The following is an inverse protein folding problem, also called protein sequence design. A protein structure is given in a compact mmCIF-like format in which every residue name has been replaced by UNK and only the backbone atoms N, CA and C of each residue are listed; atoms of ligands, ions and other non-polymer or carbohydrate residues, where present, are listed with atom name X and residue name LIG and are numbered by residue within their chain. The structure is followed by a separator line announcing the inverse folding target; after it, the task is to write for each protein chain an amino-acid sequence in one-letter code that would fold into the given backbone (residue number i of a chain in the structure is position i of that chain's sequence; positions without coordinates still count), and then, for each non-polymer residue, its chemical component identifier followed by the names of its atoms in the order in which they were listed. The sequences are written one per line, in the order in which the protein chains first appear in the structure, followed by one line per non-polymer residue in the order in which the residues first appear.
data_IF_262814212989
#
_entry.id   IF_262814212989
#
_cell.length_a   1.000
_cell.length_b   1.000
_cell.length_c   1.000
_cell.angle_alpha   90.00
_cell.angle_beta   90.00
_cell.angle_gamma   90.00
#
_symmetry.space_group_name_H-M   'P 1'
#
loop_
_entity.id
_entity.type
_entity.pdbx_description
1 polymer ?
#
# COMPACT_ATOMS: atom_id res chain seq x y z
N UNK A 1 -13.03 -14.12 5.46
CA UNK A 1 -13.61 -14.52 6.81
C UNK A 1 -14.12 -13.34 7.63
N UNK A 2 -15.57 -13.63 8.14
CA UNK A 2 -16.27 -12.59 8.79
C UNK A 2 -15.84 -12.59 10.43
N UNK A 3 -14.52 -12.36 10.78
CA UNK A 3 -13.87 -12.70 12.54
C UNK A 3 -12.85 -10.91 12.59
N UNK A 4 -12.73 -10.65 13.30
CA UNK A 4 -11.66 -9.55 13.53
C UNK A 4 -10.07 -10.18 13.24
N UNK A 5 -9.45 -10.86 12.93
CA UNK A 5 -8.40 -11.34 12.46
C UNK A 5 -8.67 -11.08 10.79
N UNK A 6 -9.48 -11.43 10.68
CA UNK A 6 -9.81 -11.56 8.95
C UNK A 6 -9.94 -9.90 8.28
N UNK A 7 -10.03 -9.17 9.37
CA UNK A 7 -10.25 -7.63 9.10
C UNK A 7 -8.37 -6.71 9.63
N UNK A 8 -8.40 -7.45 10.43
CA UNK A 8 -6.75 -6.76 11.43
C UNK A 8 -5.64 -7.27 10.13
N UNK A 9 -5.73 -8.44 9.81
CA UNK A 9 -4.89 -9.08 9.10
C UNK A 9 -4.69 -8.23 7.86
N UNK A 10 -5.46 -7.65 6.87
CA UNK A 10 -5.79 -6.88 5.27
C UNK A 10 -4.92 -5.99 5.67
N UNK A 11 -5.90 -5.35 7.04
CA UNK A 11 -5.92 -3.42 7.31
C UNK A 11 -4.50 -3.58 7.86
N UNK A 12 -3.53 -4.47 8.41
CA UNK A 12 -2.46 -4.08 9.02
C UNK A 12 -1.16 -4.43 7.25
N UNK A 13 -1.46 -5.16 6.37
CA UNK A 13 -1.04 -5.32 5.43
C UNK A 13 -0.64 -3.87 4.22
N UNK A 14 -2.12 -3.28 4.54
CA UNK A 14 -2.23 -2.07 3.93
C UNK A 14 -1.89 -0.72 4.12
N UNK A 15 -2.00 -1.04 5.64
CA UNK A 15 -1.04 0.24 6.55
C UNK A 15 0.49 0.31 6.59
N UNK A 16 0.89 -1.21 6.57
CA UNK A 16 2.59 -0.89 6.39
C UNK A 16 2.85 -0.78 5.05
N UNK A 17 2.10 -1.19 4.17
CA UNK A 17 2.41 -0.47 2.84
C UNK A 17 2.36 1.21 2.40
N UNK A 18 0.92 1.46 2.68
CA UNK A 18 0.89 3.19 2.98
C UNK A 18 1.86 3.53 3.46
N UNK A 19 2.20 3.25 4.59
CA UNK A 19 3.20 3.95 5.62
C UNK A 19 4.70 3.95 4.94
N UNK A 20 4.63 2.92 4.36
CA UNK A 20 6.33 2.59 3.69
C UNK A 20 6.41 3.50 2.40
N UNK A 21 4.96 3.55 1.88
CA UNK A 21 5.31 4.44 0.53
C UNK A 21 5.17 6.09 0.99
N UNK A 22 4.62 6.33 2.22
CA UNK A 22 4.55 7.90 2.45
C UNK A 22 5.98 8.54 3.21
N UNK A 23 7.03 7.30 3.02
CA UNK A 23 8.41 7.86 3.01
C UNK A 23 8.87 7.66 1.89
N UNK A 24 8.87 6.56 1.40
CA UNK A 24 9.38 6.31 -0.45
C UNK A 24 9.16 7.28 -1.45
N UNK A 25 8.26 8.16 -1.06
CA UNK A 25 7.70 8.95 -2.34
C UNK A 25 8.19 10.23 -2.61
N UNK A 26 8.39 10.96 -1.04
CA UNK A 26 8.66 11.89 -0.80
C UNK A 26 10.21 11.90 -0.67
N UNK A 27 11.10 10.62 -0.88
CA UNK A 27 12.33 10.33 -0.75
C UNK A 27 12.75 10.51 -2.11
N UNK A 28 11.97 9.98 -2.87
CA UNK A 28 11.97 9.73 -4.70
C UNK A 28 11.92 10.93 -4.55
N UNK A 29 11.07 11.66 -4.89
CA UNK A 29 10.49 13.77 -4.86
C UNK A 29 11.95 14.05 -5.03
N UNK A 30 12.43 14.47 -3.56
CA UNK A 30 13.72 14.73 -3.00
C UNK A 30 14.71 14.82 -3.90
N UNK A 31 15.28 13.35 -3.66
CA UNK A 31 16.23 13.46 -4.17
C UNK A 31 16.29 13.39 -5.73
N UNK A 32 15.33 13.23 -6.58
CA UNK A 32 14.97 13.65 -7.79
C UNK A 32 14.94 15.30 -8.21
N UNK A 33 15.02 16.01 -7.15
CA UNK A 33 15.41 16.87 -7.16
C UNK A 33 16.98 17.67 -7.02
N UNK A 34 17.30 16.72 -5.86
CA UNK A 34 18.68 17.00 -5.55
C UNK A 34 19.96 15.99 -5.96
N UNK A 35 20.55 16.19 -6.77
CA UNK A 35 20.81 15.23 -7.12
C UNK A 35 21.96 14.57 -6.22
N UNK A 36 23.15 15.61 -6.03
CA UNK A 36 24.09 15.63 -5.03
C UNK A 36 24.07 15.16 -4.02
N UNK A 37 22.76 14.72 -3.12
CA UNK A 37 22.78 14.16 -1.65
C UNK A 37 22.30 13.38 -1.59
N UNK A 38 21.74 12.35 -2.54
CA UNK A 38 20.94 11.38 -2.75
C UNK A 38 21.92 9.53 -3.46
N UNK A 39 23.10 9.60 -2.75
CA UNK A 39 23.65 7.99 -3.50
C UNK A 39 22.31 6.94 -3.53
N UNK A 40 21.39 6.96 -2.22
CA UNK A 40 20.28 5.80 -1.85
C UNK A 40 19.32 6.12 -2.81
N UNK A 41 19.30 7.90 -3.58
CA UNK A 41 18.11 7.79 -4.66
C UNK A 41 18.73 7.77 -6.08
N UNK A 42 19.81 7.02 -5.97
CA UNK A 42 19.73 6.69 -7.86
C UNK A 42 18.77 5.86 -8.19
N UNK A 43 18.86 6.01 -9.60
CA UNK A 43 17.65 5.11 -10.29
C UNK A 43 17.91 3.93 -9.64
N UNK A 44 18.88 3.25 -10.65
CA UNK A 44 19.42 1.91 -9.62
C UNK A 44 18.75 1.24 -7.73
N UNK A 45 19.06 2.47 -7.35
CA UNK A 45 18.25 1.93 -6.09
C UNK A 45 16.75 1.87 -6.08
N UNK A 46 16.09 2.94 -6.36
CA UNK A 46 14.52 2.85 -6.73
C UNK A 46 13.96 1.79 -7.69
N UNK A 47 15.23 1.27 -8.46
CA UNK A 47 14.72 -0.10 -9.31
C UNK A 47 14.84 -1.44 -8.41
N UNK A 48 15.99 -1.12 -7.78
CA UNK A 48 15.83 -2.22 -6.56
C UNK A 48 14.60 -2.16 -5.57
N UNK A 49 14.55 -1.16 -5.12
CA UNK A 49 12.93 -1.00 -4.31
C UNK A 49 11.45 -1.22 -4.66
N UNK A 50 11.50 -1.17 -6.19
CA UNK A 50 10.24 -1.46 -6.80
C UNK A 50 10.40 -3.56 -6.89
N UNK A 51 11.44 -3.22 -7.30
CA UNK A 51 12.05 -5.15 -7.82
C UNK A 51 11.44 -5.78 -6.44
N UNK A 52 12.02 -5.87 -5.17
CA UNK A 52 11.87 -6.20 -3.73
C UNK A 52 10.89 -6.05 -3.16
N UNK A 53 9.68 -4.99 -3.62
CA UNK A 53 8.32 -4.81 -3.42
C UNK A 53 7.34 -5.82 -4.47
N UNK A 54 7.97 -6.04 -5.58
CA UNK A 54 7.62 -6.94 -5.80
C UNK A 54 7.70 -8.83 -5.86
N UNK A 55 9.13 -8.92 -5.08
CA UNK A 55 8.96 -10.35 -4.18
C UNK A 55 8.11 -10.21 -3.46
N UNK A 56 7.88 -9.03 -2.61
CA UNK A 56 7.11 -9.27 -0.87
C UNK A 56 5.55 -9.43 -1.26
N UNK A 57 5.12 -8.83 -2.43
CA UNK A 57 3.93 -8.85 -3.06
C UNK A 57 3.25 -10.35 -3.51
N UNK A 58 4.76 -10.95 -4.55
CA UNK A 58 4.17 -12.24 -4.89
C UNK A 58 4.16 -13.78 -3.92
N UNK A 59 5.31 -13.23 -3.13
CA UNK A 59 5.51 -13.82 -1.74
C UNK A 59 4.38 -14.25 -1.00
N UNK A 60 3.82 -12.87 -0.60
CA UNK A 60 2.55 -12.57 0.32
C UNK A 60 1.21 -13.32 -0.47
N UNK A 61 1.35 -12.88 -1.83
CA UNK A 61 -0.10 -13.57 -2.51
C UNK A 61 0.22 -15.26 -2.19
N UNK A 62 1.38 -15.63 -2.78
CA UNK A 62 1.44 -17.07 -2.82
C UNK A 62 1.07 -17.59 -1.32
N UNK A 63 1.53 -16.97 0.10
CA UNK A 63 1.31 -17.78 1.47
C UNK A 63 -0.33 -17.37 1.46
N UNK A 64 -0.96 -16.26 1.20
CA UNK A 64 -2.25 -15.94 1.15
C UNK A 64 -2.91 -17.12 0.53
N UNK A 65 -3.11 -17.73 -0.75
CA UNK A 65 -3.83 -18.59 -1.62
C UNK A 65 -3.16 -19.64 -0.84
N UNK A 66 -2.26 -20.19 -0.23
CA UNK A 66 -1.59 -21.52 0.30
C UNK A 66 -2.54 -21.50 1.42
N UNK A 67 -2.74 -20.34 2.16
CA UNK A 67 -3.22 -20.59 3.32
C UNK A 67 -5.16 -20.53 3.30
N UNK A 68 -5.42 -19.23 2.07
CA UNK A 68 -7.12 -20.09 1.91
C UNK A 68 -7.48 -21.41 1.54
N UNK A 69 -6.20 -22.19 1.07
CA UNK A 69 -6.86 -22.89 0.56
C UNK A 69 -6.52 -24.70 0.96
N UNK A 70 -5.34 -24.53 2.12
CA UNK A 70 -5.25 -25.66 2.41
C UNK A 70 -5.32 -25.38 4.12
N UNK A 71 -5.43 -24.24 4.48
CA UNK A 71 -6.36 -24.63 6.50
C UNK A 71 -6.89 -25.64 6.49
N UNK A 72 -6.93 -26.01 7.76
CA UNK A 72 -7.61 -27.56 7.52
C UNK A 72 -9.22 -27.61 7.46
N UNK A 73 -9.71 -26.32 7.75
CA UNK A 73 -11.62 -26.44 7.34
C UNK A 73 -11.43 -25.75 5.71
N UNK A 74 -10.10 -25.74 4.77
CA UNK A 74 -10.14 -25.17 3.39
C UNK A 74 -10.67 -25.66 2.61
N UNK A 75 -11.15 -24.97 1.28
CA UNK A 75 -11.29 -26.34 0.15
C UNK A 75 -10.48 -27.75 -0.53
N UNK A 76 -9.38 -27.31 -0.06
CA UNK A 76 -7.94 -28.33 -0.46
C UNK A 76 -8.37 -28.48 -2.25
N UNK A 77 -8.27 -27.30 -2.88
CA UNK A 77 -8.61 -26.79 -4.39
C UNK A 77 -10.10 -27.31 -5.08
N UNK A 78 -10.96 -27.94 -4.16
CA UNK A 78 -12.05 -28.26 -4.32
C UNK A 78 -12.98 -27.00 -4.61
N UNK A 79 -13.86 -26.87 -6.06
CA UNK A 79 -14.39 -25.71 -5.67
C UNK A 79 -15.85 -26.22 -5.79
N UNK A 80 -16.28 -27.49 -6.15
CA UNK A 80 -17.50 -28.22 -7.02
C UNK A 80 -17.92 -29.32 -5.52
N UNK A 81 -18.78 -29.23 -5.01
CA UNK A 81 -19.00 -30.62 -4.02
C UNK A 81 -20.14 -31.09 -4.82
N UNK A 82 -19.93 -32.01 -5.92
CA UNK A 82 -20.34 -33.03 -6.93
C UNK A 82 -21.71 -34.10 -5.80
N UNK A 83 -21.12 -33.95 -4.66
CA UNK A 83 -22.17 -34.91 -3.83
C UNK A 83 -23.33 -34.23 -3.37
N UNK A 84 -22.93 -33.55 -2.57
CA UNK A 84 -24.00 -32.25 -1.95
C UNK A 84 -24.73 -30.96 -3.04
N UNK A 85 -23.90 -31.33 -4.26
CA UNK A 85 -24.96 -30.37 -5.38
C UNK A 85 -24.53 -29.12 -5.16
N UNK A 86 -23.26 -28.24 -4.31
CA UNK A 86 -23.05 -26.99 -3.88
C UNK A 86 -21.86 -26.77 -4.25
N UNK A 87 -21.57 -25.21 -3.77
CA UNK A 87 -20.35 -24.82 -4.37
C UNK A 87 -19.60 -24.86 -3.09
N UNK A 88 -18.11 -25.13 -3.03
CA UNK A 88 -17.46 -25.24 -1.86
C UNK A 88 -17.01 -24.30 -1.17
N UNK A 89 -16.55 -23.32 -0.09
CA UNK A 89 -16.13 -22.94 0.53
C UNK A 89 -15.71 -21.61 -0.34
N UNK A 90 -16.88 -20.58 -1.58
CA UNK A 90 -16.79 -19.70 -2.21
C UNK A 90 -15.45 -18.33 -1.45
N UNK A 91 -15.56 -18.24 -0.46
CA UNK A 91 -15.32 -17.02 0.44
C UNK A 91 -13.54 -17.12 0.32
N UNK A 92 -13.23 -18.48 0.37
CA UNK A 92 -12.12 -19.39 0.34
C UNK A 92 -11.20 -18.67 -1.14
N UNK A 93 -12.58 -18.79 -2.15
CA UNK A 93 -12.11 -19.21 -3.84
C UNK A 93 -12.18 -17.48 -4.24
N UNK A 94 -13.00 -16.69 -3.54
CA UNK A 94 -12.72 -14.97 -3.38
C UNK A 94 -11.67 -14.82 -3.23
N UNK A 95 -11.22 -14.72 -1.92
CA UNK A 95 -9.39 -14.25 -1.14
C UNK A 95 -8.50 -15.35 -2.11
N UNK A 96 -8.87 -16.25 -2.73
CA UNK A 96 -7.21 -16.91 -3.47
C UNK A 96 -7.31 -15.94 -4.24
N UNK A 97 -8.76 -16.09 -5.49
CA UNK A 97 -8.86 -14.96 -6.47
C UNK A 97 -7.87 -13.54 -6.32
N UNK A 98 -8.45 -12.85 -5.27
CA UNK A 98 -7.78 -11.30 -4.44
C UNK A 98 -6.89 -11.79 -4.90
N UNK A 99 -5.48 -12.60 -4.03
CA UNK A 99 -4.43 -13.05 -3.57
C UNK A 99 -3.59 -13.55 -5.37
N UNK A 100 -4.50 -13.86 -6.35
CA UNK A 100 -3.70 -13.84 -7.23
C UNK A 100 -3.70 -13.03 -8.51
N UNK A 101 -4.48 -12.33 -7.85
CA UNK A 101 -3.88 -11.03 -8.82
C UNK A 101 -2.89 -10.05 -8.32
N UNK A 102 -3.08 -9.59 -7.07
CA UNK A 102 -1.67 -9.24 -6.09
C UNK A 102 -0.58 -9.81 -6.30
N UNK A 103 -0.46 -11.96 -6.54
CA UNK A 103 0.48 -12.14 -6.95
C UNK A 103 1.04 -12.05 -8.39
N UNK A 104 0.19 -11.48 -9.36
CA UNK A 104 0.42 -11.39 -10.77
C UNK A 104 1.24 -10.23 -10.97
N UNK A 105 0.51 -8.86 -10.07
CA UNK A 105 0.97 -7.53 -10.26
C UNK A 105 2.68 -7.70 -9.29
N UNK A 106 2.77 -8.43 -8.72
CA UNK A 106 4.00 -8.90 -7.81
C UNK A 106 4.94 -9.54 -8.89
N UNK A 107 4.65 -10.69 -9.20
CA UNK A 107 5.32 -11.06 -10.74
C UNK A 107 5.71 -9.82 -11.73
N UNK A 108 4.73 -8.96 -12.46
CA UNK A 108 5.33 -8.37 -13.14
C UNK A 108 5.85 -7.17 -12.27
N UNK A 109 6.06 -6.90 -11.65
CA UNK A 109 6.89 -5.94 -10.83
C UNK A 109 8.19 -6.26 -11.15
N UNK A 110 8.53 -7.74 -10.76
CA UNK A 110 9.69 -8.15 -10.84
C UNK A 110 10.59 -8.15 -12.14
N UNK A 111 9.60 -9.07 -13.00
CA UNK A 111 10.13 -8.63 -14.31
C UNK A 111 10.43 -7.18 -14.90
N UNK A 112 9.88 -6.03 -14.42
CA UNK A 112 9.67 -4.72 -14.87
C UNK A 112 11.01 -4.09 -14.78
N UNK A 113 11.36 -4.52 -13.35
CA UNK A 113 12.04 -4.10 -12.60
C UNK A 113 13.61 -4.68 -12.65
N UNK A 114 13.48 -6.10 -12.62
CA UNK A 114 14.84 -6.73 -12.90
C UNK A 114 15.15 -6.96 -14.52
N UNK A 115 14.46 -6.97 -15.39
CA UNK A 115 14.42 -7.64 -16.94
C UNK A 115 14.22 -6.27 -17.52
N UNK A 116 14.71 -6.19 -19.19
CA UNK A 116 13.77 -4.80 -19.65
C UNK A 116 13.05 -5.60 -21.09
N UNK A 117 12.79 -7.06 -20.53
CA UNK A 117 11.14 -7.18 -21.36
C UNK A 117 9.92 -7.34 -20.91
N UNK A 118 9.69 -6.42 -20.14
CA UNK A 118 8.64 -5.37 -20.32
C UNK A 118 8.52 -4.10 -19.95
N UNK A 119 7.40 -3.01 -20.71
CA UNK A 119 7.28 -1.92 -20.88
C UNK A 119 7.45 -1.39 -18.87
N UNK A 120 7.80 -0.36 -18.04
CA UNK A 120 7.69 -0.20 -16.86
C UNK A 120 6.59 0.35 -16.30
N UNK A 121 5.89 0.55 -17.57
CA UNK A 121 3.98 0.92 -17.30
C UNK A 121 3.47 -0.14 -16.70
N UNK A 122 3.53 -1.23 -17.08
CA UNK A 122 2.71 -2.41 -16.68
C UNK A 122 2.62 -2.99 -15.44
N UNK A 123 4.16 -2.35 -14.60
CA UNK A 123 3.72 -2.09 -12.92
C UNK A 123 2.60 -1.76 -12.02
N UNK A 124 2.49 -0.18 -12.89
CA UNK A 124 1.39 0.26 -12.32
C UNK A 124 -0.20 -0.10 -12.93
N UNK A 125 -0.08 -0.68 -14.11
CA UNK A 125 -1.00 -1.62 -14.73
C UNK A 125 -1.93 -2.76 -14.08
N UNK A 126 -0.86 -3.25 -13.55
CA UNK A 126 -1.74 -4.92 -12.63
C UNK A 126 -1.62 -4.43 -11.72
N UNK A 127 -0.74 -3.24 -10.81
CA UNK A 127 -1.13 -3.35 -9.77
C UNK A 127 -2.88 -2.77 -9.28
N UNK A 128 -2.97 -1.88 -10.61
CA UNK A 128 -4.56 -1.05 -10.86
C UNK A 128 -5.59 -2.01 -10.84
N UNK A 129 -5.27 -2.67 -11.43
CA UNK A 129 -6.09 -3.93 -12.13
C UNK A 129 -6.29 -5.41 -10.73
N UNK A 130 -5.29 -5.41 -9.87
CA UNK A 130 -5.26 -6.47 -8.55
C UNK A 130 -5.88 -5.66 -7.28
N UNK A 131 -5.78 -3.88 -7.60
CA UNK A 131 -6.61 -3.40 -6.22
C UNK A 131 -8.52 -3.00 -7.17
N UNK A 132 -8.40 -3.37 -8.37
CA UNK A 132 -9.75 -3.22 -8.97
C UNK A 132 -10.54 -4.40 -8.68
N UNK A 133 -9.96 -5.55 -8.59
CA UNK A 133 -10.18 -6.81 -8.99
C UNK A 133 -10.65 -7.08 -7.35
N UNK A 134 -9.92 -6.66 -5.84
CA UNK A 134 -10.32 -6.33 -4.92
C UNK A 134 -11.42 -5.89 -4.68
N UNK A 135 -11.73 -4.11 -5.33
CA UNK A 135 -12.92 -4.09 -4.63
C UNK A 135 -14.48 -4.36 -5.54
N UNK A 136 -14.10 -5.11 -6.95
CA UNK A 136 -15.08 -5.69 -7.10
C UNK A 136 -15.16 -7.06 -6.90
N UNK A 137 -14.52 -7.87 -6.44
CA UNK A 137 -15.00 -8.93 -5.48
C UNK A 137 -15.19 -8.56 -4.64
N UNK A 138 -15.15 -7.31 -3.38
CA UNK A 138 -15.64 -6.79 -2.09
C UNK A 138 -17.17 -6.45 -2.62
N UNK A 139 -17.43 -5.85 -3.38
CA UNK A 139 -18.73 -5.23 -3.88
C UNK A 139 -20.00 -6.66 -3.63
N UNK A 140 -19.37 -7.54 -4.12
CA UNK A 140 -20.61 -8.88 -4.56
C UNK A 140 -20.66 -9.56 -3.39
N UNK A 141 -19.56 -9.43 -2.31
CA UNK A 141 -19.53 -9.79 -1.19
C UNK A 141 -20.53 -9.71 -0.09
N UNK A 142 -20.82 -8.18 -0.16
CA UNK A 142 -22.06 -7.75 0.70
C UNK A 142 -23.66 -7.88 0.70
N UNK A 143 -23.85 -9.27 -0.03
CA UNK A 143 -25.28 -9.24 -0.51
C UNK A 143 -25.81 -10.11 0.83
N UNK A 144 -27.12 -9.73 1.34
CA UNK A 144 -27.96 -10.37 1.94
C UNK A 144 -27.20 -10.02 3.78
N UNK A 145 -25.83 -9.21 4.07
CA UNK A 145 -25.71 -8.37 5.28
C UNK A 145 -26.50 -7.67 5.59
N UNK A 146 -26.21 -7.04 6.96
CA UNK A 146 -26.98 -6.22 8.06
C UNK A 146 -26.54 -4.70 7.26
N UNK A 147 -27.75 -4.10 8.00
CA UNK A 147 -27.28 -2.72 7.47
C UNK A 147 -26.04 -2.08 7.74
N UNK A 148 -25.54 -1.86 8.88
CA UNK A 148 -23.90 -1.50 9.34
C UNK A 148 -23.15 -2.34 8.69
N UNK A 149 -23.20 -3.58 8.69
CA UNK A 149 -22.24 -4.09 8.29
C UNK A 149 -21.87 -3.67 6.30
N UNK A 150 -23.08 -3.48 5.91
CA UNK A 150 -22.77 -2.90 4.81
C UNK A 150 -22.33 -1.52 3.99
N UNK A 151 -23.00 -1.19 4.95
CA UNK A 151 -22.44 0.23 4.91
C UNK A 151 -21.17 0.67 5.21
N UNK A 152 -19.95 0.36 6.47
CA UNK A 152 -18.59 -0.05 6.56
C UNK A 152 -17.81 -0.80 5.67
N UNK A 153 -18.27 -1.23 4.84
CA UNK A 153 -17.19 -1.95 3.87
C UNK A 153 -18.32 -1.39 2.45
N UNK A 154 -18.88 -0.77 2.19
CA UNK A 154 -19.57 0.59 0.93
C UNK A 154 -18.28 2.03 1.47
N UNK A 155 -17.97 2.34 2.54
CA UNK A 155 -16.75 3.07 2.79
C UNK A 155 -15.12 2.48 2.36
N UNK A 156 -15.20 1.23 2.79
CA UNK A 156 -13.49 0.94 2.46
C UNK A 156 -13.79 1.06 0.76
N UNK A 157 -14.95 0.46 0.10
CA UNK A 157 -14.73 0.69 -1.54
C UNK A 157 -14.45 1.61 -1.83
N UNK A 158 -14.92 2.83 -1.86
CA UNK A 158 -14.85 4.39 -2.41
C UNK A 158 -12.95 4.38 -2.05
N UNK A 159 -12.01 3.96 -0.92
CA UNK A 159 -10.96 3.83 -0.31
C UNK A 159 -10.47 3.13 -2.06
N UNK A 160 -10.74 1.47 -1.73
CA UNK A 160 -10.56 0.61 -2.94
C UNK A 160 -10.13 1.31 -4.65
N UNK A 161 -11.42 2.07 -4.94
CA UNK A 161 -11.68 2.12 -6.36
C UNK A 161 -10.64 3.37 -6.45
N UNK A 162 -10.97 4.54 -5.52
CA UNK A 162 -10.31 5.60 -5.36
C UNK A 162 -9.04 5.54 -5.51
N UNK A 163 -8.43 4.54 -5.50
CA UNK A 163 -6.79 4.05 -5.08
C UNK A 163 -6.68 3.37 -6.55
N UNK A 164 -7.44 2.41 -7.13
CA UNK A 164 -7.28 1.48 -8.14
C UNK A 164 -7.24 3.06 -9.66
N UNK A 165 -8.15 3.66 -9.00
CA UNK A 165 -8.21 5.10 -10.43
C UNK A 165 -7.04 5.60 -10.17
N UNK A 166 -6.39 6.07 -9.08
CA UNK A 166 -5.22 6.71 -8.58
C UNK A 166 -3.89 6.10 -9.10
N UNK A 167 -4.23 5.00 -9.01
CA UNK A 167 -2.38 3.98 -9.56
C UNK A 167 -2.87 3.85 -11.28
N UNK A 168 -4.15 3.70 -12.02
CA UNK A 168 -4.14 4.00 -13.33
C UNK A 168 -3.93 5.27 -13.91
N UNK A 169 -3.92 6.14 -13.18
CA UNK A 169 -3.70 7.11 -13.77
C UNK A 169 -2.06 7.80 -13.70
N UNK A 170 -1.20 7.05 -12.67
CA UNK A 170 -0.13 7.12 -12.70
C UNK A 170 0.78 6.12 -13.90
N UNK A 171 -0.04 5.27 -14.57
CA UNK A 171 0.42 4.80 -16.06
C UNK A 171 0.55 5.80 -17.12
N UNK A 172 -0.16 6.82 -17.11
CA UNK A 172 -0.11 8.12 -17.75
C UNK A 172 1.03 9.20 -17.37
N UNK A 173 0.85 9.39 -16.37
CA UNK A 173 1.33 10.67 -15.67
C UNK A 173 2.29 9.86 -14.41
N UNK A 174 3.33 9.12 -15.21
CA UNK A 174 4.91 8.40 -14.19
C UNK A 174 5.45 9.55 -13.14
N UNK A 175 5.45 9.64 -11.98
CA UNK A 175 6.44 10.20 -11.03
C UNK A 175 5.50 11.27 -10.71
N UNK A 176 4.43 11.42 -11.10
CA UNK A 176 3.57 12.74 -10.28
C UNK A 176 3.48 12.20 -8.88
N UNK A 177 4.33 13.32 -8.02
CA UNK A 177 3.96 12.86 -6.62
C UNK A 177 2.91 13.58 -5.98
N UNK A 178 1.70 13.59 -6.38
CA UNK A 178 0.27 14.16 -6.13
C UNK A 178 -0.26 13.42 -6.01
N UNK A 179 -0.62 12.30 -8.01
CA UNK A 179 -0.56 10.91 -7.76
C UNK A 179 -0.22 9.73 -6.70
N UNK A 180 0.77 9.83 -6.75
CA UNK A 180 1.53 8.94 -6.00
C UNK A 180 1.19 9.44 -4.03
N UNK A 181 1.54 10.35 -3.62
CA UNK A 181 0.92 11.07 -2.18
C UNK A 181 -0.93 10.52 -2.77
N UNK A 182 -1.63 10.79 -3.30
CA UNK A 182 -2.87 10.61 -3.23
C UNK A 182 -3.42 9.07 -3.06
N UNK A 183 -2.34 7.94 -3.85
CA UNK A 183 -2.84 6.85 -3.56
C UNK A 183 -2.25 5.87 -2.20
N UNK A 184 -0.98 6.82 -2.13
CA UNK A 184 -0.40 6.51 -0.68
C UNK A 184 -1.66 6.48 0.55
N UNK A 185 -2.36 8.32 0.55
CA UNK A 185 -3.25 8.66 1.47
C UNK A 185 -4.44 7.21 1.22
N UNK A 186 -4.84 7.13 0.27
CA UNK A 186 -6.11 5.81 0.25
C UNK A 186 -5.57 4.66 0.78
N UNK A 187 -4.64 4.14 0.45
CA UNK A 187 -4.01 2.78 0.83
C UNK A 187 -3.87 3.25 2.58
N UNK A 188 -3.74 3.87 3.23
CA UNK A 188 -3.20 4.53 4.61
C UNK A 188 -4.81 3.89 5.25
N UNK A 189 -5.97 5.19 4.80
CA UNK A 189 -7.03 4.92 4.81
C UNK A 189 -7.80 3.75 4.73
N UNK A 190 -7.46 2.58 3.84
CA UNK A 190 -7.96 1.52 3.40
C UNK A 190 -7.66 0.61 4.56
N UNK A 191 -6.35 0.56 4.91
CA UNK A 191 -5.90 -0.53 6.14
C UNK A 191 -6.52 0.35 7.23
N UNK A 192 -6.81 1.02 7.79
CA UNK A 192 -7.12 2.29 9.04
C UNK A 192 -8.50 1.56 8.91
N UNK A 193 -9.14 1.63 8.07
CA UNK A 193 -10.59 1.13 8.38
C UNK A 193 -10.90 0.12 8.45
N UNK A 194 -10.11 -0.98 7.37
CA UNK A 194 -9.99 -2.53 7.55
C UNK A 194 -10.24 -2.31 9.39
N UNK A 195 -9.06 -1.97 9.84
CA UNK A 195 -9.25 -2.40 11.67
C UNK A 195 -10.68 -1.46 12.12
N UNK A 196 -11.03 -0.82 12.01
CA UNK A 196 -12.45 -0.13 12.21
C UNK A 196 -13.75 -0.87 11.73
N UNK A 197 -13.42 -1.71 10.50
CA UNK A 197 -14.65 -2.70 10.56
C UNK A 197 -14.17 -3.89 11.79
N UNK A 198 -13.08 -4.57 11.63
CA UNK A 198 -12.45 -5.40 12.80
C UNK A 198 -13.60 -4.69 14.21
N UNK A 199 -13.14 -3.72 14.55
CA UNK A 199 -13.69 -3.22 16.07
C UNK A 199 -14.94 -3.02 15.84
N UNK A 200 -15.49 -2.63 15.12
CA UNK A 200 -17.52 -2.28 15.30
C UNK A 200 -18.24 -3.81 14.64
N UNK A 201 -17.68 -4.28 13.99
CA UNK A 201 -18.21 -5.37 13.67
C UNK A 201 -17.99 -7.07 14.55
N UNK A 202 -16.70 -7.24 15.42
CA UNK A 202 -16.32 -8.01 16.05
C UNK A 202 -15.67 -7.13 17.06
N UNK A 203 -16.02 -6.56 18.44
CA UNK A 203 -15.59 -5.69 19.04
C UNK A 203 -14.67 -7.18 20.06
N UNK A 204 -13.15 -6.40 19.69
CA UNK A 204 -12.28 -7.58 20.82
C UNK A 204 -13.05 -7.29 22.40
N UNK A 205 -12.25 -8.25 23.50
CA UNK A 205 -12.56 -8.10 24.44
C UNK A 205 -14.47 -8.51 24.97
N UNK A 206 -15.02 -9.16 24.18
CA UNK A 206 -16.22 -8.93 24.60
C UNK A 206 -17.22 -7.18 25.40
N UNK A 207 -16.76 -6.70 24.48
CA UNK A 207 -17.36 -5.28 24.36
C UNK A 207 -18.66 -5.39 23.94
N UNK A 208 -20.12 -4.07 24.21
CA UNK A 208 -21.03 -4.96 23.77
C UNK A 208 -21.20 -4.66 22.04
N UNK A 209 -21.95 -5.46 21.51
CA UNK A 209 -21.86 -5.23 19.73
C UNK A 209 -22.76 -3.93 19.55
N UNK A 210 -22.71 -3.26 18.53
CA UNK A 210 -23.01 -2.56 17.83
C UNK A 210 -24.93 -2.33 17.55
N UNK A 211 -25.44 -1.84 17.22
CA UNK A 211 -26.44 -1.81 16.86
C UNK A 211 -26.78 -2.14 15.54
N UNK A 212 -27.21 -2.88 14.88
CA UNK A 212 -26.58 -3.47 13.17
C UNK A 212 -27.76 -2.11 12.41
N UNK A 213 -28.83 -1.73 12.93
CA UNK A 213 -30.08 -1.58 12.66
C UNK A 213 -30.20 0.22 12.87
N UNK A 214 -29.16 0.76 13.71
CA UNK A 214 -29.48 1.93 14.07
C UNK A 214 -28.28 2.82 13.32
N UNK A 215 -29.33 3.85 13.19
CA UNK A 215 -29.07 4.68 11.80
C UNK A 215 -28.06 5.69 11.75
N UNK A 216 -27.88 6.20 13.70
CA UNK A 216 -26.95 6.68 14.29
C UNK A 216 -25.76 6.52 14.61
N UNK A 217 -25.10 4.74 14.21
CA UNK A 217 -24.01 4.26 14.28
C UNK A 217 -23.84 4.78 12.61
N UNK A 218 -24.54 4.66 11.50
CA UNK A 218 -23.93 4.80 10.03
C UNK A 218 -23.33 6.26 10.06
N UNK A 219 -24.32 7.17 10.50
CA UNK A 219 -24.12 8.60 10.47
C UNK A 219 -22.72 8.95 11.37
N UNK A 220 -22.65 8.43 12.41
CA UNK A 220 -21.12 8.46 12.98
C UNK A 220 -19.69 7.74 12.51
N UNK A 221 -20.21 6.30 12.17
CA UNK A 221 -18.80 5.77 11.32
C UNK A 221 -18.52 6.50 9.86
N UNK A 222 -19.84 7.49 9.15
CA UNK A 222 -19.16 8.22 8.36
C UNK A 222 -18.68 8.97 8.49
N UNK A 223 -18.74 9.89 9.52
CA UNK A 223 -17.89 10.92 10.23
C UNK A 223 -16.30 10.56 10.47
N UNK A 224 -16.47 8.89 11.30
CA UNK A 224 -14.95 8.67 11.72
C UNK A 224 -14.32 8.52 10.05
N UNK A 225 -14.96 8.16 9.27
CA UNK A 225 -14.25 7.80 8.14
C UNK A 225 -13.55 9.04 7.30
N UNK A 226 -14.13 10.05 7.60
CA UNK A 226 -13.60 11.20 7.50
C UNK A 226 -12.54 11.59 8.48
N UNK A 227 -12.60 11.43 9.54
CA UNK A 227 -11.61 11.48 10.39
C UNK A 227 -10.50 10.95 10.17
N UNK A 228 -10.38 9.23 9.93
CA UNK A 228 -9.22 8.73 9.54
C UNK A 228 -8.71 9.06 8.13
N UNK A 229 -9.36 9.50 7.40
CA UNK A 229 -9.00 10.54 5.95
C UNK A 229 -7.75 11.87 6.60
N UNK A 230 -8.88 12.40 7.03
CA UNK A 230 -8.17 13.50 7.93
C UNK A 230 -6.36 12.92 8.40
N UNK A 231 -6.13 12.30 9.27
CA UNK A 231 -5.44 11.36 9.85
C UNK A 231 -4.57 11.04 8.71
N UNK A 232 -4.49 10.20 7.55
CA UNK A 232 -3.76 9.46 6.92
C UNK A 232 -3.27 11.00 6.25
N UNK A 233 -4.08 11.97 5.68
CA UNK A 233 -3.05 13.30 4.97
C UNK A 233 -2.28 13.99 6.08
N UNK A 234 -2.45 13.85 7.36
CA UNK A 234 -1.63 14.05 8.63
C UNK A 234 -0.63 13.33 9.07
N UNK A 235 -0.46 12.06 8.42
CA UNK A 235 0.97 11.15 8.38
C UNK A 235 1.72 11.77 7.22
N UNK A 236 1.04 11.84 6.19
CA UNK A 236 1.56 12.08 4.83
C UNK A 236 2.48 13.72 4.62
N UNK A 237 1.93 14.53 5.57
CA UNK A 237 2.19 15.55 5.90
C UNK A 237 3.68 15.82 6.52
N UNK A 238 3.38 15.00 7.75
CA UNK A 238 4.49 14.60 8.81
C UNK A 238 5.88 13.82 8.14
N UNK A 239 5.32 13.01 7.32
CA UNK A 239 6.47 12.12 6.94
C UNK A 239 7.36 13.04 5.50
N UNK A 240 6.64 13.71 4.82
CA UNK A 240 6.69 14.52 3.57
C UNK A 240 7.59 15.53 4.45
N UNK A 241 7.27 16.17 5.33
CA UNK A 241 8.45 17.22 5.95
C UNK A 241 9.60 16.69 6.73
N UNK A 242 9.69 15.83 6.97
CA UNK A 242 10.81 14.88 8.08
C UNK A 242 11.93 14.35 6.87
N UNK A 243 11.03 13.91 5.56
CA UNK A 243 11.95 13.57 4.49
C UNK A 243 12.54 14.57 3.90
N UNK A 244 11.56 15.87 3.73
CA UNK A 244 12.21 16.94 3.30
C UNK A 244 13.37 17.70 3.84
N UNK A 245 12.71 18.03 5.33
CA UNK A 245 14.16 18.11 6.49
C UNK A 245 15.59 17.46 5.90
N UNK A 246 15.41 15.82 6.69
CA UNK A 246 16.22 15.23 6.24
C UNK A 246 17.23 15.30 5.01
N UNK A 247 16.94 15.19 3.59
CA UNK A 247 17.14 15.70 2.55
C UNK A 247 18.12 16.43 2.53
N UNK A 248 17.46 17.49 3.03
CA UNK A 248 17.68 19.20 2.74
C UNK A 248 19.39 19.11 3.61
N UNK A 249 18.41 18.88 5.08
CA UNK A 249 20.40 18.42 5.87
C UNK A 249 21.56 18.07 5.76
N UNK A 250 21.58 16.62 4.86
CA UNK A 250 21.89 15.93 4.33
C UNK A 250 22.65 16.96 3.12
N UNK A 251 22.10 17.61 2.49
CA UNK A 251 22.61 18.43 1.44
C UNK A 251 23.71 19.31 1.78
N UNK A 252 23.22 19.93 2.99
CA UNK A 252 23.73 21.29 3.47
C UNK A 252 25.36 20.64 4.21
N UNK A 253 25.39 19.41 4.39
CA UNK A 253 26.40 18.66 5.57
C UNK A 253 27.34 18.36 4.06
N UNK A 254 27.03 17.57 3.29
CA UNK A 254 27.77 17.24 2.03
C UNK A 254 28.45 18.69 1.43
N UNK A 255 27.60 19.29 1.20
CA UNK A 255 28.46 21.09 0.49
C UNK A 255 29.36 21.68 1.22
N UNK A 256 28.89 21.71 2.69
CA UNK A 256 30.64 22.54 3.32
C UNK A 256 31.21 21.48 3.52
N UNK A 257 31.01 19.79 3.64
CA UNK A 257 32.44 19.01 3.75
C UNK A 257 33.21 19.24 2.14
N UNK A 258 32.47 19.53 1.23
CA UNK A 258 33.63 19.61 0.24
C UNK A 258 34.01 21.05 0.02
N UNK A 259 33.52 21.83 0.49
CA UNK A 259 33.99 23.27 0.63
C UNK A 259 35.02 23.09 1.86
N UNK A 260 35.28 22.46 2.45
CA UNK A 260 35.84 22.38 3.11
C UNK A 260 37.53 21.61 2.86
N UNK A 261 36.95 20.62 1.98
CA UNK A 261 38.61 19.95 1.14
C UNK A 261 38.99 20.83 0.32
N UNK A 262 37.61 21.56 -0.32
CA UNK A 262 38.59 22.42 -1.41
C UNK A 262 40.02 23.78 -0.61
N UNK A 263 39.64 23.79 0.55
CA UNK A 263 40.26 24.73 0.98
C UNK A 263 41.23 24.14 1.95
N UNK A 264 41.31 23.00 2.20
CA UNK A 264 42.44 22.34 2.61
C UNK A 264 43.42 22.16 1.41
N UNK A 265 43.06 21.49 0.04
CA UNK A 265 43.64 21.35 -1.14
C UNK A 265 44.30 22.93 -1.69
N UNK A 266 43.56 23.94 -1.47
CA UNK A 266 44.15 24.96 -1.70
C UNK A 266 45.26 25.72 -1.10
N UNK A 267 45.48 25.32 0.34
CA UNK A 267 46.67 25.57 1.32
C UNK A 267 47.36 25.03 0.85
N UNK A 268 47.22 23.73 1.00
CA UNK A 268 48.34 22.80 0.57
C UNK A 268 49.25 22.91 -0.86
N UNK A 269 48.67 23.30 -1.79
CA UNK A 269 49.32 24.17 -3.30
C UNK A 269 49.80 25.03 -2.72
N UNK A 270 49.51 26.08 -2.13
CA UNK A 270 50.07 27.11 -1.30
C UNK A 270 51.60 27.15 -0.72
N UNK A 271 51.31 26.07 0.13
CA UNK A 271 52.58 25.46 1.02
C UNK A 271 53.69 24.78 0.11
N UNK A 272 53.25 24.50 -1.04
CA UNK A 272 54.21 23.67 -1.69
C UNK A 272 55.01 24.84 -2.98
N UNK A 273 54.54 25.79 -3.60
CA UNK A 273 54.53 26.97 -4.02
C UNK A 273 55.72 27.59 -3.09
N UNK A 274 55.66 27.87 -2.13
CA UNK A 274 56.67 28.19 -1.44
C UNK A 274 57.97 28.02 -0.50
N UNK A 275 58.44 26.86 -1.22
CA UNK A 275 59.91 25.58 -0.89
C UNK A 275 60.12 25.80 -2.31
#
# INVERSE_FOLDING_TARGET
MGNFKGHALPGSFFLLFGLWWSVKYPLKYACRKNKNACYLGSRAGFQRLEFVEGIIKAVFALIGMVAEQFVPDGPHLKLYNYEEKHWDHLMNWQHATMYLFYGISGLVDIVAHGTNALPVAMDRMMLSLAVFIEGFLFCYHLHGRAMLDVHVHQLLLFAIFGAAVCIFLEVFFRGSIVLEMLRTSLCILQGSWFWQIGFVLYPPNGSPEWNQMDHTNVMFLTMCYCWHYAFAFFILAVNYTIVSWAVRSKVKQSQSVEMGLLKTSERDQESEDEM
#
